data_IF_747782071756
#
_entry.id   IF_747782071756
#
_cell.length_a   1.000
_cell.length_b   1.000
_cell.length_c   1.000
_cell.angle_alpha   90.00
_cell.angle_beta   90.00
_cell.angle_gamma   90.00
#
_symmetry.space_group_name_H-M   'P 1'
#
loop_
_entity.id
_entity.type
_entity.pdbx_description
1 polymer ?
#
# COMPACT_ATOMS: atom_id res chain seq x y z
N UNK A 1 -26.06 26.44 12.72
CA UNK A 1 -27.46 27.14 13.20
C UNK A 1 -26.85 27.98 13.77
N UNK A 2 -26.66 27.63 15.33
CA UNK A 2 -26.38 28.03 16.46
C UNK A 2 -25.09 28.62 16.49
N UNK A 3 -23.94 28.47 15.99
CA UNK A 3 -22.82 29.04 15.98
C UNK A 3 -23.01 29.63 14.65
N UNK A 4 -23.29 29.97 13.78
CA UNK A 4 -23.71 31.08 12.56
C UNK A 4 -24.82 31.87 13.11
N UNK A 5 -25.35 32.08 14.01
CA UNK A 5 -26.22 32.85 14.64
C UNK A 5 -27.45 33.34 14.39
N UNK A 6 -28.40 32.33 13.71
CA UNK A 6 -29.67 31.84 13.17
C UNK A 6 -30.30 31.31 13.67
N UNK A 7 -30.03 30.56 14.51
CA UNK A 7 -30.48 30.23 15.63
C UNK A 7 -30.14 30.38 17.15
N UNK A 8 -31.08 30.47 18.17
CA UNK A 8 -30.63 30.78 19.76
C UNK A 8 -31.38 29.71 20.63
N UNK A 9 -30.24 29.17 21.54
CA UNK A 9 -30.99 28.39 22.50
C UNK A 9 -29.38 28.02 23.53
N UNK A 10 -30.25 28.84 24.80
CA UNK A 10 -29.33 28.91 25.33
C UNK A 10 -29.11 27.46 26.78
N UNK A 11 -29.71 26.47 26.51
CA UNK A 11 -29.51 24.98 26.87
C UNK A 11 -28.45 24.40 26.41
N UNK A 12 -27.90 25.15 25.42
CA UNK A 12 -26.55 23.76 24.48
C UNK A 12 -25.25 25.19 24.71
N UNK A 13 -24.82 24.24 25.25
CA UNK A 13 -23.15 24.35 25.23
C UNK A 13 -22.12 24.04 23.76
N UNK A 14 -21.43 24.64 23.01
CA UNK A 14 -20.68 24.39 22.44
C UNK A 14 -19.40 24.89 22.58
N UNK A 15 -17.92 23.69 22.30
CA UNK A 15 -17.23 24.07 22.52
C UNK A 15 -16.46 23.19 21.56
N UNK A 16 -15.38 23.90 21.00
CA UNK A 16 -14.35 23.26 19.72
C UNK A 16 -13.25 23.66 19.96
N UNK A 17 -12.51 22.72 19.73
CA UNK A 17 -10.59 22.04 20.27
C UNK A 17 -9.93 22.01 18.87
N UNK A 18 -9.92 23.43 18.38
CA UNK A 18 -9.12 23.00 17.09
C UNK A 18 -7.54 23.95 16.65
N UNK A 19 -7.10 23.96 15.93
CA UNK A 19 -5.36 24.40 15.59
C UNK A 19 -6.57 25.65 14.71
N UNK A 20 -5.79 27.03 15.15
CA UNK A 20 -6.40 27.98 13.85
C UNK A 20 -5.30 27.69 12.16
N UNK A 21 -4.40 26.94 12.19
CA UNK A 21 -3.56 26.80 11.19
C UNK A 21 -2.83 25.91 10.88
N UNK A 22 -2.75 24.85 9.94
CA UNK A 22 -1.41 23.86 10.28
C UNK A 22 -0.15 24.16 10.58
N UNK A 23 -0.06 25.12 10.01
CA UNK A 23 1.77 25.79 10.43
C UNK A 23 1.70 25.46 12.22
N UNK A 24 0.76 25.88 13.34
CA UNK A 24 0.70 26.04 14.28
C UNK A 24 1.60 24.51 14.87
N UNK A 25 1.18 23.50 14.34
CA UNK A 25 1.23 22.18 14.67
C UNK A 25 3.69 22.69 15.27
N UNK A 26 3.85 22.62 14.43
CA UNK A 26 5.47 22.53 14.42
C UNK A 26 5.65 23.94 16.15
N UNK A 27 4.92 24.05 17.13
CA UNK A 27 4.73 25.43 18.01
C UNK A 27 3.79 24.30 19.24
N UNK A 28 4.95 23.61 20.04
CA UNK A 28 4.10 22.86 21.28
C UNK A 28 3.18 23.74 21.78
N UNK A 29 3.39 24.59 22.27
CA UNK A 29 2.57 25.41 23.08
C UNK A 29 1.29 25.97 22.12
N UNK A 30 0.85 25.93 20.96
CA UNK A 30 -0.58 25.65 20.69
C UNK A 30 -1.37 24.78 20.68
N UNK A 31 -0.46 23.68 21.07
CA UNK A 31 -1.10 22.18 20.92
C UNK A 31 -2.18 22.01 21.98
N UNK A 32 -2.40 22.92 22.98
CA UNK A 32 -3.37 22.68 23.89
C UNK A 32 -4.36 23.72 23.30
N UNK A 33 -4.48 24.08 22.26
CA UNK A 33 -6.04 24.48 21.31
C UNK A 33 -6.66 23.35 21.31
N UNK A 34 -6.00 22.52 20.46
CA UNK A 34 -6.80 20.97 20.33
C UNK A 34 -6.75 20.05 21.32
N UNK A 35 -6.19 19.78 22.44
CA UNK A 35 -5.49 19.30 23.05
C UNK A 35 -5.52 19.67 24.34
N UNK A 36 -6.58 19.92 25.29
CA UNK A 36 -6.85 20.72 26.66
C UNK A 36 -6.07 19.69 27.33
N UNK A 37 -6.01 18.58 27.35
CA UNK A 37 -5.74 17.38 28.55
C UNK A 37 -4.40 16.90 28.22
N UNK A 38 -3.64 17.43 27.41
CA UNK A 38 -2.04 17.45 27.19
C UNK A 38 -1.54 18.08 28.86
N UNK A 39 -0.36 17.22 29.32
CA UNK A 39 -0.22 17.32 30.81
C UNK A 39 -1.05 17.31 31.94
N UNK A 40 -2.03 16.67 31.84
CA UNK A 40 -3.24 16.38 32.80
C UNK A 40 -3.32 14.63 32.37
N UNK A 41 -4.05 14.58 31.51
CA UNK A 41 -4.34 12.84 31.00
C UNK A 41 -3.69 12.28 29.91
N UNK A 42 -3.25 13.13 28.88
CA UNK A 42 -2.18 12.77 28.33
C UNK A 42 -0.65 13.13 28.29
N UNK A 43 0.19 12.20 28.90
CA UNK A 43 1.78 12.92 28.95
C UNK A 43 2.47 13.94 28.11
N UNK A 44 2.96 14.77 27.91
CA UNK A 44 3.56 15.77 26.80
C UNK A 44 4.43 14.59 26.08
N UNK A 45 5.45 13.92 26.53
CA UNK A 45 6.35 13.42 25.85
C UNK A 45 6.11 11.98 24.83
N UNK A 46 4.57 11.77 25.69
CA UNK A 46 4.07 10.71 24.68
C UNK A 46 3.19 10.89 23.24
N UNK A 47 2.48 12.39 23.03
CA UNK A 47 1.80 12.94 22.25
C UNK A 47 2.88 13.35 21.42
N UNK A 48 4.23 13.98 22.13
CA UNK A 48 5.16 14.64 21.29
C UNK A 48 6.30 13.42 20.22
N UNK A 49 5.98 12.07 21.00
CA UNK A 49 6.48 10.92 20.20
C UNK A 49 5.62 10.26 18.92
N UNK A 50 4.41 10.46 19.30
CA UNK A 50 3.43 10.37 18.02
C UNK A 50 3.44 11.43 17.59
N UNK A 51 3.18 12.52 17.13
CA UNK A 51 3.61 13.27 16.43
C UNK A 51 5.01 13.09 15.75
N UNK A 52 6.25 13.33 16.45
CA UNK A 52 7.34 12.48 15.26
C UNK A 52 7.05 11.18 14.65
N UNK A 53 6.35 10.55 15.19
CA UNK A 53 6.18 9.00 14.28
C UNK A 53 5.16 9.29 13.27
N UNK A 54 4.36 10.30 13.19
CA UNK A 54 3.30 10.61 12.52
C UNK A 54 4.03 11.40 11.06
N UNK A 55 4.65 12.26 11.50
CA UNK A 55 5.58 12.88 10.67
C UNK A 55 6.17 12.04 9.31
N UNK A 56 6.47 10.92 9.80
CA UNK A 56 7.61 9.93 8.25
C UNK A 56 6.30 9.05 8.20
N UNK A 57 4.80 9.05 8.07
CA UNK A 57 3.71 8.12 7.59
C UNK A 57 2.74 9.56 7.22
N UNK A 58 2.34 9.67 5.41
CA UNK A 58 1.54 10.05 5.43
C UNK A 58 0.04 10.00 5.95
N UNK A 59 -0.37 8.69 5.75
CA UNK A 59 -1.51 8.64 6.89
C UNK A 59 -1.49 8.82 8.03
N UNK A 60 -0.54 8.11 8.63
CA UNK A 60 -0.64 8.81 9.77
C UNK A 60 -0.57 10.23 10.48
N UNK A 61 -0.01 11.16 9.57
CA UNK A 61 0.04 12.19 9.45
C UNK A 61 -1.38 12.95 9.03
N UNK A 62 -1.90 12.58 8.45
CA UNK A 62 -3.16 12.69 7.81
C UNK A 62 -4.23 12.47 8.93
N UNK A 63 -3.91 11.73 10.06
CA UNK A 63 -4.72 11.00 11.18
C UNK A 63 -4.54 11.71 12.00
N UNK A 64 -3.31 12.37 12.32
CA UNK A 64 -2.86 13.44 13.66
C UNK A 64 -3.29 14.23 13.10
N UNK A 65 -3.42 15.52 11.52
CA UNK A 65 -3.94 16.73 11.50
C UNK A 65 -5.48 16.26 11.91
N UNK A 66 -5.95 15.72 11.58
CA UNK A 66 -7.74 15.41 11.29
C UNK A 66 -8.01 14.75 12.96
N UNK A 67 -7.50 14.34 13.50
CA UNK A 67 -8.09 13.29 14.61
C UNK A 67 -7.58 13.87 15.96
N UNK A 68 -6.73 14.37 16.18
CA UNK A 68 -5.62 15.54 16.88
C UNK A 68 -5.66 16.86 16.83
N UNK A 69 -5.67 17.56 15.82
CA UNK A 69 -4.95 18.77 15.77
C UNK A 69 -6.79 19.58 15.09
N UNK A 70 -7.73 18.50 14.78
CA UNK A 70 -8.96 19.01 13.92
C UNK A 70 -8.75 19.69 12.95
N UNK A 71 -7.83 19.35 12.37
CA UNK A 71 -7.57 20.43 11.05
C UNK A 71 -7.90 20.21 9.76
N UNK A 72 -8.80 20.62 9.17
CA UNK A 72 -9.19 20.18 8.31
C UNK A 72 -8.42 20.00 6.82
N UNK A 73 -7.86 19.13 6.34
CA UNK A 73 -7.19 19.03 5.49
C UNK A 73 -7.90 18.86 3.94
N UNK A 74 -7.56 19.87 2.70
CA UNK A 74 -8.01 19.35 1.62
C UNK A 74 -7.00 19.10 0.94
N UNK A 75 -7.51 17.65 -0.08
CA UNK A 75 -6.18 16.84 -1.08
C UNK A 75 -6.26 15.34 -0.69
N UNK A 76 -6.62 15.32 -2.17
CA UNK A 76 -5.92 13.57 -2.00
C UNK A 76 -4.40 13.33 -2.08
N UNK A 77 -4.10 13.03 -0.42
CA UNK A 77 -2.81 12.90 0.18
C UNK A 77 -2.12 11.69 -0.54
N UNK A 78 -1.10 11.94 -1.27
CA UNK A 78 -0.33 10.54 -1.97
C UNK A 78 -0.07 9.61 -0.72
N UNK A 79 -0.53 8.46 -1.20
CA UNK A 79 -0.16 7.24 -0.54
C UNK A 79 1.31 7.16 0.00
N UNK A 80 2.45 7.46 -1.00
CA UNK A 80 3.85 7.11 -0.12
C UNK A 80 4.28 8.46 -0.17
N UNK A 81 5.54 8.76 0.92
CA UNK A 81 5.96 9.88 0.66
C UNK A 81 7.19 10.29 -0.52
N UNK A 82 7.51 11.25 -1.07
CA UNK A 82 8.49 11.14 -2.15
C UNK A 82 9.53 11.09 -1.85
N UNK A 83 9.64 10.24 -2.68
CA UNK A 83 11.10 9.38 -2.69
C UNK A 83 11.12 8.21 -1.67
N UNK A 84 10.14 7.86 -1.55
CA UNK A 84 10.25 6.82 0.05
C UNK A 84 10.61 5.05 -0.71
N UNK A 85 9.75 5.58 -2.25
CA UNK A 85 9.89 4.00 -3.16
C UNK A 85 11.31 3.92 -3.58
N UNK A 86 11.87 5.42 -4.31
CA UNK A 86 13.28 5.28 -4.56
C UNK A 86 14.09 4.86 -3.78
N UNK A 87 14.23 4.81 -2.82
CA UNK A 87 15.06 4.17 -1.36
C UNK A 87 15.08 3.06 -1.56
N UNK A 88 13.92 2.42 -1.82
CA UNK A 88 13.82 1.38 -0.97
C UNK A 88 14.67 0.61 -3.30
N UNK A 89 14.98 1.14 -3.49
CA UNK A 89 15.91 0.43 -4.78
C UNK A 89 16.74 -0.55 -4.58
N UNK A 90 17.01 -1.85 -5.18
CA UNK A 90 18.33 -2.73 -4.98
C UNK A 90 18.70 -3.30 -6.17
N UNK A 91 20.01 -3.43 -6.32
CA UNK A 91 20.35 -3.99 -7.31
C UNK A 91 20.49 -5.91 -7.03
N UNK A 92 19.27 -6.37 -7.68
CA UNK A 92 19.31 -8.11 -7.70
C UNK A 92 18.61 -8.25 -8.62
N UNK A 93 18.50 -9.56 -9.25
CA UNK A 93 17.68 -9.98 -10.52
C UNK A 93 17.09 -11.20 -10.08
N UNK A 94 16.60 -11.73 -11.02
CA UNK A 94 15.57 -13.02 -11.00
C UNK A 94 16.08 -13.95 -10.51
N UNK A 95 17.88 -14.18 -10.92
CA UNK A 95 18.36 -15.27 -10.87
C UNK A 95 19.11 -15.28 -9.54
N UNK A 96 19.00 -14.08 -8.38
CA UNK A 96 18.98 -14.20 -7.14
C UNK A 96 17.98 -14.57 -6.42
N UNK A 97 17.03 -15.19 -7.12
CA UNK A 97 15.83 -15.34 -6.39
C UNK A 97 14.96 -16.72 -6.62
N UNK A 98 16.11 -17.37 -7.51
CA UNK A 98 15.61 -18.86 -7.76
C UNK A 98 15.38 -19.86 -6.52
N UNK A 99 14.54 -20.83 -6.83
CA UNK A 99 14.08 -21.83 -5.91
C UNK A 99 14.18 -20.75 -4.39
N UNK A 100 13.72 -19.50 -4.47
CA UNK A 100 13.26 -19.22 -3.32
C UNK A 100 11.78 -19.00 -2.81
N UNK A 101 11.29 -19.32 -1.37
CA UNK A 101 9.84 -19.35 -1.55
C UNK A 101 9.61 -17.75 -1.70
N UNK A 102 8.13 -18.21 -2.14
CA UNK A 102 7.49 -16.57 -2.40
C UNK A 102 5.61 -16.78 -3.03
N UNK A 103 5.21 -15.37 -2.70
CA UNK A 103 3.93 -15.33 -2.35
C UNK A 103 3.63 -14.29 -3.70
N UNK A 104 2.63 -15.07 -4.39
CA UNK A 104 2.17 -14.21 -5.89
C UNK A 104 0.54 -13.45 -5.88
N UNK A 105 0.67 -12.43 -6.25
CA UNK A 105 -0.83 -11.44 -6.04
C UNK A 105 -0.76 -10.82 -7.70
N UNK A 106 -2.19 -11.20 -8.27
CA UNK A 106 -2.53 -11.04 -9.73
C UNK A 106 -3.85 -9.95 -9.61
N UNK A 107 -3.55 -9.67 -10.40
CA UNK A 107 -4.49 -8.48 -10.96
C UNK A 107 -4.71 -8.30 -12.34
N UNK A 108 -5.87 -8.98 -12.76
CA UNK A 108 -6.09 -9.38 -14.05
C UNK A 108 -7.27 -7.82 -14.98
N UNK A 109 -6.90 -8.20 -15.95
CA UNK A 109 -7.44 -6.81 -16.60
C UNK A 109 -7.67 -7.66 -17.87
N UNK A 110 -9.21 -7.26 -18.83
CA UNK A 110 -9.54 -7.88 -19.81
C UNK A 110 -8.89 -7.29 -20.96
N UNK A 111 -9.29 -5.95 -21.21
CA UNK A 111 -9.11 -5.47 -22.23
C UNK A 111 -8.15 -4.24 -22.43
N UNK A 112 -8.27 -3.19 -21.14
CA UNK A 112 -7.80 -1.72 -21.29
C UNK A 112 -7.18 -0.91 -20.45
N UNK A 113 -6.86 -2.29 -18.75
CA UNK A 113 -5.85 -1.54 -18.26
C UNK A 113 -4.63 -2.99 -18.07
N UNK A 114 -3.81 -2.65 -17.83
CA UNK A 114 -2.54 -3.42 -17.40
C UNK A 114 -2.70 -4.77 -16.79
N UNK A 115 -2.72 -5.91 -16.97
CA UNK A 115 -2.89 -7.03 -16.08
C UNK A 115 -1.40 -7.18 -15.41
N UNK A 116 -0.97 -7.37 -14.13
CA UNK A 116 0.12 -7.41 -12.90
C UNK A 116 -0.08 -8.31 -12.37
N UNK A 117 1.18 -9.05 -12.00
CA UNK A 117 1.68 -9.79 -11.41
C UNK A 117 2.92 -9.52 -10.75
N UNK A 118 2.78 -9.51 -9.51
CA UNK A 118 3.83 -9.76 -8.37
C UNK A 118 4.34 -10.81 -7.51
N UNK A 119 5.30 -11.17 -7.33
CA UNK A 119 5.93 -12.08 -6.23
C UNK A 119 6.95 -11.17 -5.13
N UNK A 120 6.52 -11.63 -3.84
CA UNK A 120 6.55 -10.77 -2.32
C UNK A 120 7.68 -12.40 -2.32
N UNK A 121 9.12 -12.08 -1.70
CA UNK A 121 9.93 -12.98 -1.33
C UNK A 121 9.94 -12.87 -0.56
N UNK A 122 9.99 -13.26 0.57
CA UNK A 122 10.46 -13.28 2.09
C UNK A 122 12.50 -13.49 2.29
N UNK A 123 12.47 -12.28 2.79
CA UNK A 123 13.95 -12.37 2.87
C UNK A 123 14.10 -12.04 5.10
N UNK A 124 15.44 -12.54 5.38
CA UNK A 124 15.39 -12.65 6.81
C UNK A 124 14.30 -12.01 7.82
N UNK A 125 14.49 -10.47 7.37
CA UNK A 125 13.67 -9.37 8.12
C UNK A 125 13.15 -8.18 7.00
N UNK A 126 13.70 -8.56 5.29
CA UNK A 126 13.07 -7.88 4.33
C UNK A 126 11.81 -8.42 3.32
N UNK A 127 11.56 -7.90 2.59
CA UNK A 127 11.07 -8.13 1.38
C UNK A 127 11.71 -8.16 0.00
N UNK A 128 11.71 -8.78 -0.99
CA UNK A 128 12.28 -8.60 -2.09
C UNK A 128 11.07 -8.65 -3.25
N UNK A 129 10.95 -7.54 -4.49
CA UNK A 129 9.93 -7.75 -5.11
C UNK A 129 10.32 -8.07 -6.93
N UNK A 130 9.74 -8.81 -7.19
CA UNK A 130 9.93 -9.19 -9.38
C UNK A 130 8.34 -8.93 -9.51
N UNK A 131 8.26 -8.48 -10.93
CA UNK A 131 7.33 -8.10 -10.89
C UNK A 131 6.93 -8.45 -12.61
N UNK A 132 5.62 -8.78 -13.36
CA UNK A 132 5.08 -9.22 -14.87
C UNK A 132 4.09 -8.30 -15.20
N UNK A 133 4.14 -7.43 -15.98
CA UNK A 133 3.10 -6.55 -16.97
C UNK A 133 2.69 -7.24 -18.43
N UNK A 134 1.60 -7.22 -18.57
CA UNK A 134 0.75 -7.63 -19.47
C UNK A 134 -0.09 -6.12 -19.93
N UNK A 135 -0.44 -6.05 -21.19
CA UNK A 135 -0.61 -5.09 -22.28
C UNK A 135 -1.36 -6.02 -23.17
N UNK A 136 -2.50 -5.53 -23.64
CA UNK A 136 -2.93 -6.17 -25.29
C UNK A 136 -2.46 -5.42 -26.20
N UNK A 137 -1.75 -5.73 -27.86
CA UNK A 137 -1.38 -4.86 -28.71
C UNK A 137 -1.91 -4.13 -29.38
N UNK A 138 -2.96 -4.03 -28.79
CA UNK A 138 -4.27 -2.66 -29.39
C UNK A 138 -4.21 -1.99 -28.68
N UNK A 139 -3.58 -2.20 -27.17
CA UNK A 139 -3.38 -0.69 -26.64
C UNK A 139 -2.05 0.13 -27.27
N UNK A 140 -1.54 -0.50 -27.39
CA UNK A 140 -0.12 -0.06 -28.27
C UNK A 140 -0.53 0.72 -29.69
N UNK A 141 -1.11 0.29 -30.09
CA UNK A 141 -1.89 1.05 -31.52
C UNK A 141 -2.75 1.93 -31.28
N UNK A 142 -3.82 1.84 -30.46
CA UNK A 142 -4.76 3.32 -29.98
C UNK A 142 -4.63 4.00 -29.77
N UNK A 143 -4.31 5.37 -31.26
CA UNK A 143 -4.35 6.69 -31.08
C UNK A 143 -4.94 7.53 -29.77
N UNK A 144 -6.20 6.60 -29.23
CA UNK A 144 -6.49 7.09 -28.48
C UNK A 144 -5.43 7.01 -27.01
N UNK A 145 -4.90 6.03 -26.71
CA UNK A 145 -4.42 5.85 -25.42
C UNK A 145 -3.10 6.82 -25.41
N UNK A 146 -3.50 7.67 -24.57
CA UNK A 146 -2.63 8.67 -23.91
C UNK A 146 -0.95 8.01 -23.22
N UNK A 147 -1.21 6.75 -22.89
CA UNK A 147 -0.04 5.78 -22.20
C UNK A 147 0.59 5.51 -23.30
N UNK A 148 0.14 5.08 -24.63
CA UNK A 148 1.02 4.35 -25.63
C UNK A 148 2.27 4.67 -25.61
N UNK A 149 2.99 6.02 -25.50
CA UNK A 149 4.12 6.43 -25.78
C UNK A 149 5.34 5.84 -24.43
N UNK A 150 4.48 6.04 -23.28
CA UNK A 150 5.52 5.38 -21.94
C UNK A 150 5.04 3.82 -22.14
N UNK A 151 4.11 2.92 -22.40
CA UNK A 151 3.73 1.51 -22.79
C UNK A 151 4.63 1.11 -24.33
N UNK A 152 5.03 1.82 -25.04
CA UNK A 152 6.38 1.70 -26.07
C UNK A 152 7.50 1.63 -25.75
N UNK A 153 7.57 2.47 -24.45
CA UNK A 153 8.89 2.27 -24.10
C UNK A 153 9.47 0.87 -23.08
N UNK A 154 8.17 0.90 -22.13
CA UNK A 154 8.52 -0.15 -21.39
C UNK A 154 8.20 -1.87 -21.75
N UNK A 155 7.93 -1.84 -22.98
CA UNK A 155 8.31 -3.33 -23.91
C UNK A 155 9.22 -2.94 -24.65
N UNK A 156 10.19 -2.17 -25.23
CA UNK A 156 11.62 -1.73 -25.34
C UNK A 156 12.57 -2.16 -24.54
N UNK A 157 12.25 -1.65 -23.35
CA UNK A 157 13.01 -1.78 -22.10
C UNK A 157 13.11 -3.75 -21.24
N UNK A 158 11.86 -4.08 -21.84
CA UNK A 158 11.43 -5.51 -21.22
C UNK A 158 10.71 -5.29 -20.00
N UNK A 159 10.12 -4.48 -19.61
CA UNK A 159 9.13 -4.23 -18.73
C UNK A 159 7.53 -4.56 -18.67
N UNK A 160 7.52 -4.62 -20.18
CA UNK A 160 5.88 -4.77 -20.49
C UNK A 160 5.84 -5.61 -21.61
N UNK A 161 5.17 -6.76 -21.00
CA UNK A 161 4.79 -7.80 -22.12
C UNK A 161 3.75 -7.64 -22.95
N UNK A 162 3.51 -7.82 -24.25
CA UNK A 162 2.24 -7.61 -25.04
C UNK A 162 1.99 -8.86 -25.36
N UNK A 163 0.99 -9.08 -25.03
CA UNK A 163 -0.54 -10.23 -25.51
C UNK A 163 -0.81 -10.51 -27.16
N UNK A 164 -1.39 -10.76 -28.07
CA UNK A 164 -1.41 -10.71 -29.06
C UNK A 164 -3.35 -9.97 -29.05
N UNK A 165 -3.61 -9.25 -30.08
CA UNK A 165 -5.21 -8.55 -30.57
C UNK A 165 -5.50 -8.33 -29.48
N UNK A 166 -7.02 -7.87 -29.21
CA UNK A 166 -7.60 -6.68 -28.13
C UNK A 166 -7.82 -7.08 -27.12
N UNK A 167 -7.50 -7.98 -26.55
CA UNK A 167 -7.50 -8.67 -25.01
C UNK A 167 -6.22 -9.34 -24.70
N UNK A 168 -6.32 -9.39 -23.36
CA UNK A 168 -5.55 -10.26 -22.31
C UNK A 168 -5.78 -11.62 -22.74
N UNK A 169 -4.35 -12.00 -23.41
CA UNK A 169 -4.36 -13.99 -24.00
C UNK A 169 -4.12 -14.23 -21.93
N UNK A 170 -5.04 -14.57 -21.40
CA UNK A 170 -5.11 -15.60 -20.15
C UNK A 170 -3.93 -16.79 -20.31
N UNK A 171 -3.95 -18.05 -21.39
CA UNK A 171 -3.08 -18.47 -21.55
C UNK A 171 -2.01 -18.49 -21.52
N UNK A 172 -1.64 -17.35 -22.15
CA UNK A 172 -0.37 -17.00 -22.02
C UNK A 172 0.56 -16.54 -20.87
N UNK A 173 -0.42 -15.69 -19.55
CA UNK A 173 -0.37 -15.51 -18.46
C UNK A 173 -0.46 -16.55 -17.74
N UNK A 174 -0.75 -18.18 -17.89
CA UNK A 174 -0.70 -18.97 -17.05
C UNK A 174 0.70 -19.77 -17.70
N UNK A 175 0.65 -19.85 -18.57
CA UNK A 175 2.04 -20.69 -19.07
C UNK A 175 2.82 -19.60 -18.66
N UNK A 176 3.36 -18.45 -18.53
CA UNK A 176 3.96 -17.58 -18.16
C UNK A 176 4.28 -17.96 -16.29
N UNK A 177 3.11 -18.12 -15.43
CA UNK A 177 3.17 -18.41 -14.46
C UNK A 177 3.60 -19.88 -14.01
N UNK A 178 3.45 -21.08 -14.95
CA UNK A 178 3.81 -22.25 -14.54
C UNK A 178 5.65 -22.43 -14.96
N UNK A 179 5.55 -21.17 -15.99
CA UNK A 179 7.02 -21.21 -15.93
C UNK A 179 7.94 -20.84 -14.70
N UNK A 180 7.38 -19.74 -14.17
CA UNK A 180 7.92 -19.02 -13.20
C UNK A 180 7.96 -19.99 -11.91
N UNK A 181 7.07 -20.74 -12.11
CA UNK A 181 6.51 -22.07 -10.60
C UNK A 181 8.05 -23.02 -10.83
N UNK A 182 8.32 -23.60 -11.80
CA UNK A 182 9.70 -24.18 -12.28
C UNK A 182 11.21 -23.34 -11.70
N UNK A 183 10.73 -22.42 -11.85
CA UNK A 183 11.91 -21.48 -10.81
C UNK A 183 12.26 -20.96 -9.46
N UNK A 184 10.92 -21.08 -8.65
CA UNK A 184 10.58 -19.97 -7.63
C UNK A 184 9.83 -21.12 -7.10
N UNK A 185 9.50 -21.26 -5.88
CA UNK A 185 8.64 -21.87 -5.13
C UNK A 185 7.36 -20.79 -4.57
N UNK A 186 6.62 -20.97 -5.51
CA UNK A 186 5.56 -20.38 -5.17
C UNK A 186 4.22 -20.79 -4.18
N UNK A 187 4.36 -20.62 -2.64
CA UNK A 187 3.72 -21.17 -1.77
C UNK A 187 2.01 -20.80 -2.17
N UNK A 188 1.89 -19.55 -2.15
CA UNK A 188 0.56 -19.11 -2.53
C UNK A 188 -0.08 -17.86 -3.75
N UNK A 189 -0.72 -17.81 -4.28
CA UNK A 189 -1.51 -17.35 -5.25
C UNK A 189 -2.20 -16.41 -4.68
N UNK A 190 -2.35 -14.86 -4.52
CA UNK A 190 -3.59 -14.11 -3.94
C UNK A 190 -4.63 -13.37 -5.63
N UNK A 191 -5.75 -13.69 -5.72
CA UNK A 191 -5.95 -13.00 -6.90
C UNK A 191 -7.60 -12.68 -6.54
N UNK A 192 -7.89 -11.49 -7.29
CA UNK A 192 -9.93 -11.04 -7.52
C UNK A 192 -10.53 -11.98 -8.16
N UNK A 193 -11.63 -12.19 -7.03
CA UNK A 193 -12.68 -13.45 -7.48
C UNK A 193 -13.61 -13.69 -8.74
N UNK A 194 -13.34 -11.96 -9.02
CA UNK A 194 -14.54 -11.73 -10.26
C UNK A 194 -14.32 -11.79 -12.07
N UNK A 195 -13.01 -11.61 -11.93
CA UNK A 195 -12.36 -12.40 -13.87
C UNK A 195 -11.56 -13.60 -13.87
N UNK A 196 -11.21 -14.31 -12.31
CA UNK A 196 -10.29 -15.02 -12.66
C UNK A 196 -10.62 -16.53 -12.67
N UNK A 197 -11.91 -17.10 -12.55
CA UNK A 197 -12.56 -18.14 -12.27
C UNK A 197 -11.62 -19.10 -13.03
N UNK A 198 -11.77 -19.31 -14.32
CA UNK A 198 -10.82 -20.01 -15.21
C UNK A 198 -9.54 -20.33 -15.26
N UNK A 199 -8.91 -19.21 -14.63
CA UNK A 199 -7.40 -19.49 -14.75
C UNK A 199 -6.92 -19.85 -13.31
N UNK A 200 -8.01 -19.27 -12.35
CA UNK A 200 -7.80 -20.39 -10.93
C UNK A 200 -7.94 -21.98 -11.23
N UNK A 201 -9.04 -22.55 -11.74
CA UNK A 201 -8.96 -23.44 -11.85
C UNK A 201 -8.45 -24.22 -12.90
N UNK A 202 -7.43 -23.55 -13.60
CA UNK A 202 -6.25 -24.26 -14.95
C UNK A 202 -4.74 -24.03 -13.20
N UNK A 203 -4.96 -22.96 -12.50
CA UNK A 203 -3.33 -22.93 -11.89
C UNK A 203 -3.93 -24.06 -11.04
N UNK A 204 -4.56 -24.64 -10.10
CA UNK A 204 -4.96 -25.25 -9.12
C UNK A 204 -5.12 -26.73 -9.84
N UNK A 205 -5.50 -26.99 -10.74
CA UNK A 205 -5.13 -28.50 -11.51
C UNK A 205 -3.46 -28.66 -11.79
N UNK A 206 -2.50 -27.48 -11.36
CA UNK A 206 -1.54 -27.19 -11.76
C UNK A 206 -0.15 -27.70 -10.60
N UNK A 207 -1.06 -27.80 -9.55
CA UNK A 207 -1.12 -28.10 -8.25
C UNK A 207 -0.19 -26.61 -7.43
N UNK A 208 -1.18 -25.60 -7.87
CA UNK A 208 -0.51 -24.29 -7.07
C UNK A 208 -1.73 -23.61 -5.96
N UNK A 209 -1.64 -23.38 -4.95
CA UNK A 209 -2.40 -23.17 -3.96
C UNK A 209 -2.73 -21.78 -4.57
N UNK A 210 -3.88 -21.32 -4.83
CA UNK A 210 -4.55 -20.25 -5.36
C UNK A 210 -5.78 -19.71 -4.41
N UNK A 211 -5.51 -18.47 -3.18
CA UNK A 211 -7.07 -18.54 -2.71
C UNK A 211 -7.11 -16.68 -2.88
N UNK A 212 -8.45 -16.83 -2.79
CA UNK A 212 -9.26 -15.32 -2.70
C UNK A 212 -8.58 -14.17 -2.62
N UNK A 213 -8.39 -13.38 -3.14
CA UNK A 213 -7.78 -11.30 -2.07
C UNK A 213 -8.97 -10.89 -2.63
N UNK A 214 -9.90 -10.69 -2.14
CA UNK A 214 -11.16 -9.77 -2.37
C UNK A 214 -10.43 -7.93 -2.43
N UNK A 215 -11.09 -7.70 -3.13
CA UNK A 215 -10.52 -5.70 -3.28
C UNK A 215 -11.22 -5.37 -2.22
N UNK A 216 -11.41 -5.31 -1.19
CA UNK A 216 -12.56 -4.69 -0.24
C UNK A 216 -11.40 -3.87 0.69
N UNK A 217 -11.95 -2.58 1.56
CA UNK A 217 -11.21 -2.22 2.67
C UNK A 217 -10.80 -2.79 3.94
N UNK A 218 -11.72 -4.45 4.21
CA UNK A 218 -11.11 -5.19 5.40
C UNK A 218 -9.53 -6.00 4.72
N UNK A 219 -9.84 -6.38 3.55
CA UNK A 219 -7.97 -6.84 3.28
C UNK A 219 -7.11 -5.98 2.98
N UNK A 220 -7.69 -4.85 1.96
CA UNK A 220 -6.39 -3.98 1.76
C UNK A 220 -6.32 -2.97 2.83
N UNK A 221 -6.85 -2.87 3.86
CA UNK A 221 -6.61 -1.44 4.59
C UNK A 221 -5.00 -1.92 5.70
N UNK A 222 -5.36 -3.41 6.27
CA UNK A 222 -3.73 -3.53 7.14
C UNK A 222 -2.86 -3.84 6.05
N UNK A 223 -2.84 -4.05 4.92
CA UNK A 223 -1.76 -4.44 3.89
C UNK A 223 -1.41 -2.96 3.46
N UNK A 224 -1.86 -2.35 3.07
CA UNK A 224 -1.77 -1.29 2.69
C UNK A 224 -0.92 -0.14 3.88
N UNK A 225 -1.45 -0.03 5.09
CA UNK A 225 -0.93 0.63 6.26
C UNK A 225 0.51 -0.35 6.66
N UNK A 226 0.48 -1.43 6.46
CA UNK A 226 1.98 -1.86 6.82
C UNK A 226 2.76 -1.70 5.18
N UNK A 227 2.36 -1.84 4.40
CA UNK A 227 3.35 -1.42 3.35
C UNK A 227 3.78 0.12 3.45
N UNK A 228 3.17 1.00 3.66
CA UNK A 228 3.42 2.38 3.71
C UNK A 228 5.08 2.76 4.57
N UNK A 229 4.69 1.68 6.16
CA UNK A 229 5.44 1.78 6.83
C UNK A 229 6.41 1.14 6.80
N UNK A 230 6.37 -0.12 6.19
CA UNK A 230 7.51 -0.83 5.52
C UNK A 230 8.46 -0.43 4.44
N UNK A 231 7.87 0.17 3.37
CA UNK A 231 8.82 1.55 2.45
C UNK A 231 9.31 2.38 3.30
N UNK A 232 8.79 3.17 4.05
CA UNK A 232 9.39 4.23 4.72
C UNK A 232 10.55 3.88 5.83
N UNK A 233 10.55 2.20 6.03
CA UNK A 233 11.88 1.95 7.02
C UNK A 233 12.67 1.13 5.68
N UNK A 234 12.34 1.13 4.26
CA UNK A 234 13.53 -0.10 3.36
C UNK A 234 13.26 -0.87 3.70
N UNK A 235 12.19 -2.35 4.48
CA UNK A 235 12.26 -3.30 4.91
C UNK A 235 11.69 -3.89 2.92
N UNK A 236 10.94 -2.92 2.13
CA UNK A 236 11.01 -3.77 1.06
C UNK A 236 11.80 -3.37 0.03
N UNK A 237 12.15 -4.35 -0.76
CA UNK A 237 13.55 -3.65 -1.98
C UNK A 237 12.73 -3.86 -3.12
N UNK A 238 13.04 -3.28 -4.24
CA UNK A 238 12.60 -3.52 -5.29
C UNK A 238 13.60 -3.26 -6.26
N UNK A 239 13.88 -4.15 -7.67
CA UNK A 239 14.44 -3.61 -8.46
C UNK A 239 14.23 -2.74 -9.64
N UNK A 240 13.36 -2.07 -9.17
CA UNK A 240 13.52 -0.94 -10.34
C UNK A 240 12.80 -0.73 -11.73
N UNK A 241 11.89 -1.63 -10.95
CA UNK A 241 10.58 -2.02 -12.53
C UNK A 241 9.73 -0.37 -12.07
N UNK A 242 10.03 0.81 -13.75
CA UNK A 242 9.48 1.46 -13.77
C UNK A 242 8.07 1.12 -13.94
N UNK A 243 7.18 0.53 -14.12
CA UNK A 243 5.88 0.29 -14.12
C UNK A 243 5.09 0.11 -13.11
N UNK A 244 5.37 -0.66 -12.15
CA UNK A 244 5.18 -0.32 -10.86
C UNK A 244 5.64 0.31 -10.11
N UNK A 245 6.71 1.54 -10.02
CA UNK A 245 6.73 2.68 -9.48
C UNK A 245 6.20 3.75 -10.38
N UNK A 246 5.60 3.88 -10.97
CA UNK A 246 4.55 4.76 -12.27
C UNK A 246 3.13 3.97 -11.56
N UNK A 247 3.01 3.13 -11.32
CA UNK A 247 1.25 2.71 -10.75
C UNK A 247 1.48 3.23 -9.67
N UNK A 248 2.67 2.93 -8.26
CA UNK A 248 2.84 3.46 -6.71
C UNK A 248 2.45 5.01 -6.88
N UNK A 249 3.24 5.89 -7.85
CA UNK A 249 2.72 7.82 -8.19
C UNK A 249 1.44 7.35 -8.44
N UNK A 250 0.49 6.65 -8.49
CA UNK A 250 -0.91 7.03 -9.03
C UNK A 250 -1.82 6.97 -8.07
N UNK A 251 -1.36 6.11 -6.82
CA UNK A 251 -2.51 5.56 -6.24
C UNK A 251 -2.85 6.87 -5.20
N UNK A 252 -4.26 6.48 -4.60
CA UNK A 252 -5.15 7.57 -3.83
C UNK A 252 -5.42 6.56 -3.11
N UNK A 253 -5.44 7.02 -2.19
CA UNK A 253 -6.39 5.97 -0.98
C UNK A 253 -7.52 6.78 -0.67
N UNK A 254 -8.97 5.67 -1.25
CA UNK A 254 -9.98 6.09 -0.34
C UNK A 254 -10.21 5.39 1.32
N UNK A 255 -10.98 6.36 1.87
CA UNK A 255 -11.01 6.30 3.68
C UNK A 255 -12.17 5.81 3.66
N UNK A 256 -13.22 4.57 4.41
CA UNK A 256 -14.33 4.43 4.61
C UNK A 256 -14.27 5.27 5.87
N UNK A 257 -15.81 5.12 6.58
CA UNK A 257 -15.80 5.63 7.94
C UNK A 257 -15.24 5.37 9.23
N UNK A 258 -14.92 4.28 9.16
CA UNK A 258 -13.86 3.27 10.21
C UNK A 258 -12.24 3.41 9.87
N UNK A 259 -11.97 4.52 9.37
CA UNK A 259 -10.94 4.80 8.94
C UNK A 259 -9.88 3.60 8.73
N UNK A 260 -10.36 2.82 7.66
CA UNK A 260 -9.88 1.70 6.74
C UNK A 260 -9.56 2.62 5.10
N UNK A 261 -8.27 2.25 4.76
CA UNK A 261 -7.56 2.81 3.50
C UNK A 261 -7.69 1.57 2.62
N UNK A 262 -8.38 1.86 1.24
CA UNK A 262 -8.15 1.12 0.13
C UNK A 262 -7.72 1.68 -1.14
N UNK A 263 -6.95 1.28 -2.29
CA UNK A 263 -6.96 2.29 -3.55
C UNK A 263 -8.00 2.36 -4.45
N UNK A 264 -7.81 3.71 -4.72
CA UNK A 264 -9.01 4.00 -5.44
C UNK A 264 -8.86 4.07 -7.03
N UNK A 265 -9.14 3.04 -7.72
CA UNK A 265 -8.69 3.22 -9.28
C UNK A 265 -9.61 4.14 -9.61
N UNK A 266 -11.19 4.67 -9.43
CA UNK A 266 -11.75 5.68 -9.85
C UNK A 266 -10.75 7.42 -9.75
N UNK A 267 -10.35 7.28 -8.67
CA UNK A 267 -9.88 8.93 -7.97
C UNK A 267 -8.28 9.03 -8.78
N UNK A 268 -7.91 7.59 -9.10
CA UNK A 268 -6.37 7.65 -9.58
C UNK A 268 -5.93 8.41 -11.20
N UNK A 269 -5.07 9.32 -11.26
CA UNK A 269 -4.99 9.99 -12.14
C UNK A 269 -4.54 9.30 -13.52
N UNK A 270 -4.27 7.98 -13.32
CA UNK A 270 -3.91 6.82 -14.26
C UNK A 270 -3.80 5.62 -13.71
N UNK A 271 -3.51 4.49 -14.13
CA UNK A 271 -3.39 3.38 -14.29
C UNK A 271 -2.83 2.93 -12.53
N UNK A 272 -3.20 1.84 -11.98
CA UNK A 272 -2.87 1.50 -10.47
C UNK A 272 -2.85 -0.35 -10.67
N UNK A 273 -2.53 -0.82 -11.80
CA UNK A 273 -2.66 -2.16 -11.36
C UNK A 273 -1.70 -3.16 -11.38
N UNK A 274 -0.44 -2.76 -11.39
CA UNK A 274 1.02 -3.02 -10.88
C UNK A 274 0.95 -2.56 -9.64
N UNK A 275 0.04 -1.39 -8.32
CA UNK A 275 -0.09 -1.46 -7.16
C UNK A 275 -0.69 -2.44 -6.39
N UNK A 276 -1.94 -2.24 -7.11
CA UNK A 276 -3.05 -3.82 -6.80
C UNK A 276 -2.09 -5.01 -6.95
N UNK A 277 -1.90 -5.83 -7.39
CA UNK A 277 -1.03 -6.89 -7.52
C UNK A 277 0.04 -6.69 -6.59
N UNK A 278 1.08 -6.01 -6.37
CA UNK A 278 1.94 -5.69 -5.26
C UNK A 278 1.34 -5.85 -3.76
N UNK A 279 0.41 -4.95 -3.85
CA UNK A 279 -0.76 -5.48 -2.18
C UNK A 279 -1.31 -6.61 -2.27
N UNK A 280 -1.40 -7.15 -3.42
CA UNK A 280 -2.11 -8.29 -2.72
C UNK A 280 -0.76 -9.50 -2.86
N UNK A 281 0.10 -9.34 -3.44
CA UNK A 281 1.51 -10.48 -2.78
C UNK A 281 1.49 -10.27 -1.63
N UNK A 282 1.88 -9.05 -1.00
CA UNK A 282 2.24 -8.67 -0.14
C UNK A 282 1.29 -9.53 0.78
N UNK A 283 -0.07 -8.90 0.88
CA UNK A 283 -1.21 -9.53 2.03
C UNK A 283 -1.08 -10.71 1.55
N UNK A 284 -1.08 -11.55 0.84
CA UNK A 284 -0.71 -13.06 0.81
C UNK A 284 0.39 -13.77 1.46
N UNK A 285 0.96 -12.77 0.98
CA UNK A 285 2.81 -13.03 2.29
C UNK A 285 2.18 -13.27 3.78
N UNK A 286 1.35 -12.21 4.03
CA UNK A 286 1.07 -11.49 5.44
C UNK A 286 0.33 -12.51 6.30
N UNK A 287 -0.81 -13.19 5.49
CA UNK A 287 -1.21 -14.11 5.68
C UNK A 287 -0.68 -15.36 6.32
N UNK A 288 0.51 -15.66 5.75
CA UNK A 288 1.02 -16.77 6.48
C UNK A 288 1.88 -16.14 7.23
N UNK A 289 2.54 -15.48 7.84
CA UNK A 289 3.76 -14.67 8.25
C UNK A 289 2.81 -13.83 9.68
N UNK A 290 2.02 -13.34 9.48
CA UNK A 290 1.46 -12.31 10.12
C UNK A 290 1.39 -11.19 9.91
N UNK A 291 1.58 -10.26 10.51
CA UNK A 291 2.43 -9.00 10.63
C UNK A 291 3.61 -9.37 10.73
N UNK A 292 4.58 -8.75 10.20
CA UNK A 292 6.39 -8.81 10.17
C UNK A 292 6.35 -8.41 11.51
N UNK A 293 6.88 -9.48 12.37
CA UNK A 293 6.91 -9.35 13.96
C UNK A 293 7.88 -8.34 14.31
N UNK A 294 7.93 -7.40 14.29
CA UNK A 294 9.29 -6.72 14.98
C UNK A 294 9.53 -7.45 16.47
N UNK A 295 10.58 -7.66 16.16
CA UNK A 295 12.10 -8.42 16.96
C UNK A 295 11.88 -7.17 17.52
N UNK A 296 11.36 -7.41 19.29
CA UNK A 296 11.81 -6.11 20.23
C UNK A 296 13.19 -5.62 19.91
N UNK A 297 13.83 -4.27 19.76
CA UNK A 297 15.34 -4.39 20.08
C UNK A 297 16.02 -4.88 21.46
N UNK A 298 17.02 -5.33 21.11
CA UNK A 298 17.68 -5.93 22.34
C UNK A 298 17.60 -4.38 23.33
N UNK A 299 17.30 -3.39 23.02
CA UNK A 299 17.17 -2.29 24.04
C UNK A 299 15.67 -3.03 24.70
N UNK A 300 14.94 -3.07 23.66
CA UNK A 300 13.36 -2.77 24.00
C UNK A 300 12.93 -4.36 25.02
N UNK A 301 13.88 -5.57 24.79
CA UNK A 301 14.00 -6.50 25.41
C UNK A 301 14.37 -6.13 26.94
N UNK A 302 15.32 -5.76 26.93
CA UNK A 302 16.09 -5.09 28.33
C UNK A 302 15.37 -4.08 28.91
N UNK A 303 14.34 -3.62 28.95
CA UNK A 303 13.34 -2.24 28.77
C UNK A 303 11.97 -3.25 29.54
N UNK A 304 11.81 -4.42 29.03
CA UNK A 304 10.57 -5.42 29.38
C UNK A 304 11.01 -6.19 30.41
N UNK A 305 11.87 -6.34 30.17
CA UNK A 305 12.61 -7.82 31.26
C UNK A 305 13.25 -6.57 32.74
N UNK A 306 13.38 -5.15 32.72
CA UNK A 306 13.45 -4.49 34.11
C UNK A 306 12.20 -3.95 34.18
N UNK A 307 11.03 -4.39 33.27
CA UNK A 307 9.79 -3.46 33.95
C UNK A 307 8.86 -4.21 34.80
N UNK A 308 8.97 -3.62 36.10
CA UNK A 308 8.34 -3.88 37.62
C UNK A 308 7.27 -3.32 37.54
N UNK A 309 6.12 -2.60 37.12
CA UNK A 309 4.82 -2.59 36.76
C UNK A 309 5.35 -0.51 37.17
N UNK A 310 4.17 0.04 36.97
CA UNK A 310 3.10 1.15 37.43
C UNK A 310 3.45 1.61 38.37
N UNK A 311 3.95 2.21 39.47
CA UNK A 311 3.47 2.77 41.02
C UNK A 311 1.97 3.20 40.36
N UNK A 312 0.99 2.85 40.79
CA UNK A 312 0.06 3.36 40.55
C UNK A 312 -0.37 4.24 41.93
#
# INVERSE_FOLDING_TARGET
QILAGNEQNDSLFILIFELDDESEIDQPENWIKANPNINKSIPQLDFENTIKKARGIPSEWVEMLTKRFNVWCQGQTPWLSEGSWAQCKRDYTEQDLLHQDCYMGLDLSSTNDLTSICYTFPQEKKVRLITRHYLPEYQLNNVANKNRAIYRQWVRQGWLRVTEGDCIDYDKIRDDILKDAEQFNIKMIGFDVWNATHLRTQLQAAGLEVEPFPQTYQRFSPVAKSTEVLINRQMIEHNGDPVLAWALSNVVMETDANANIKPNKKKAANKIDPAIAFLMSFGTYQLEYGDVIFELSNEHQQALEQFNGIDL
#
